data_IF_080942073857
#
_entry.id   IF_080942073857
#
_cell.length_a   1.000
_cell.length_b   1.000
_cell.length_c   1.000
_cell.angle_alpha   90.00
_cell.angle_beta   90.00
_cell.angle_gamma   90.00
#
_symmetry.space_group_name_H-M   'P 1'
#
loop_
_entity.id
_entity.type
_entity.pdbx_description
1 polymer ?
#
# COMPACT_ATOMS: atom_id res chain seq x y z
N UNK A 1 16.87 -25.63 2.67
CA UNK A 1 16.22 -24.42 2.27
C UNK A 1 15.72 -24.80 0.72
N UNK A 2 14.29 -24.78 0.67
CA UNK A 2 13.64 -25.64 -0.95
C UNK A 2 14.43 -24.39 -1.94
N UNK A 3 14.36 -25.38 -3.16
CA UNK A 3 13.74 -24.57 -4.45
C UNK A 3 12.87 -23.44 -4.63
N UNK A 4 13.06 -22.19 -4.39
CA UNK A 4 12.15 -21.29 -4.57
C UNK A 4 11.70 -21.04 -6.48
N UNK A 5 12.25 -22.20 -7.25
CA UNK A 5 11.73 -21.97 -8.60
C UNK A 5 11.66 -23.87 -9.02
N UNK A 6 10.97 -23.50 -10.22
CA UNK A 6 10.69 -24.92 -10.44
C UNK A 6 10.68 -24.44 -12.10
N UNK A 7 11.42 -25.94 -13.09
CA UNK A 7 11.73 -25.79 -14.51
C UNK A 7 10.17 -25.96 -15.16
N UNK A 8 9.88 -24.89 -15.82
CA UNK A 8 9.01 -24.57 -17.13
C UNK A 8 8.96 -25.75 -18.10
N UNK A 9 7.82 -25.92 -18.65
CA UNK A 9 7.72 -26.73 -19.77
C UNK A 9 8.57 -26.93 -20.76
N UNK A 10 9.73 -25.58 -21.32
CA UNK A 10 10.97 -25.30 -21.81
C UNK A 10 12.22 -25.48 -21.15
N UNK A 11 12.01 -25.83 -19.82
CA UNK A 11 13.22 -26.33 -19.01
C UNK A 11 13.90 -24.68 -18.39
N UNK A 12 13.27 -23.85 -18.44
CA UNK A 12 13.68 -22.69 -17.98
C UNK A 12 13.15 -22.66 -16.35
N UNK A 13 14.53 -22.32 -15.54
CA UNK A 13 13.91 -21.73 -14.35
C UNK A 13 12.96 -20.69 -13.89
N UNK A 14 11.31 -20.96 -13.52
CA UNK A 14 10.69 -20.11 -12.71
C UNK A 14 10.55 -20.12 -11.54
N UNK A 15 9.84 -18.41 -11.09
CA UNK A 15 9.39 -18.48 -9.92
C UNK A 15 8.24 -18.99 -9.12
N UNK A 16 8.62 -19.91 -7.75
CA UNK A 16 7.44 -20.28 -7.33
C UNK A 16 6.54 -19.22 -7.35
N UNK A 17 5.14 -19.52 -6.67
CA UNK A 17 4.33 -18.50 -6.75
C UNK A 17 4.64 -18.21 -4.96
N UNK A 18 4.63 -17.37 -4.02
CA UNK A 18 4.90 -16.75 -2.84
C UNK A 18 3.11 -16.89 -2.21
N UNK A 19 3.10 -17.71 -1.52
CA UNK A 19 2.04 -18.00 -0.63
C UNK A 19 2.56 -16.69 1.13
N UNK A 20 1.70 -15.48 0.70
CA UNK A 20 2.46 -14.83 1.29
C UNK A 20 1.41 -14.86 3.00
N UNK A 21 0.01 -15.73 2.93
CA UNK A 21 -0.63 -16.04 3.62
C UNK A 21 -0.10 -16.77 4.88
N UNK A 22 0.28 -18.16 4.49
CA UNK A 22 0.30 -19.06 4.86
C UNK A 22 1.89 -19.22 5.51
N UNK A 23 2.70 -18.91 4.51
CA UNK A 23 4.24 -19.54 4.79
C UNK A 23 4.82 -18.38 5.81
N UNK A 24 5.21 -19.43 6.86
CA UNK A 24 5.75 -18.85 7.51
C UNK A 24 7.28 -17.80 7.80
N UNK A 25 7.95 -18.22 6.46
CA UNK A 25 8.78 -17.08 6.28
C UNK A 25 8.34 -15.63 5.98
N UNK A 26 7.72 -15.53 5.45
CA UNK A 26 6.77 -13.82 5.07
C UNK A 26 6.26 -13.81 6.47
N UNK A 27 5.55 -14.44 7.31
CA UNK A 27 4.86 -14.20 8.61
C UNK A 27 5.67 -12.69 9.25
N UNK A 28 6.65 -12.97 9.47
CA UNK A 28 7.58 -11.91 10.48
C UNK A 28 7.34 -10.32 9.34
N UNK A 29 7.16 -10.01 8.21
CA UNK A 29 7.25 -9.12 7.43
C UNK A 29 5.70 -8.13 7.30
N UNK A 30 4.72 -9.05 8.08
CA UNK A 30 3.42 -9.10 8.30
C UNK A 30 3.20 -8.15 10.25
N UNK A 31 3.63 -9.29 10.69
CA UNK A 31 3.93 -9.20 12.04
C UNK A 31 4.52 -7.99 12.54
N UNK A 32 3.84 -7.05 13.23
CA UNK A 32 4.66 -6.04 14.03
C UNK A 32 4.18 -4.37 13.62
N UNK A 33 3.40 -4.29 12.95
CA UNK A 33 2.38 -2.96 12.25
C UNK A 33 1.64 -2.88 13.81
N UNK A 34 1.37 -1.92 14.02
CA UNK A 34 0.20 -1.13 14.79
C UNK A 34 -1.05 -1.59 14.29
N UNK A 35 -2.26 -2.37 15.02
CA UNK A 35 -3.23 -2.40 14.40
C UNK A 35 -4.27 -1.32 13.73
N UNK A 36 -3.77 -0.41 14.49
CA UNK A 36 -4.74 0.93 14.95
C UNK A 36 -4.02 1.94 13.63
N UNK A 37 -2.66 1.88 13.53
CA UNK A 37 -1.91 1.75 11.97
C UNK A 37 -2.52 1.39 10.89
N UNK A 38 -2.46 0.30 10.51
CA UNK A 38 -3.07 -0.87 9.37
C UNK A 38 -4.67 -0.39 9.33
N UNK A 39 -5.56 0.03 10.10
CA UNK A 39 -7.00 0.42 10.70
C UNK A 39 -6.86 1.98 9.40
N UNK A 40 -5.88 2.67 10.31
CA UNK A 40 -5.90 3.94 9.17
C UNK A 40 -5.60 4.34 8.30
N UNK A 41 -4.65 3.71 8.44
CA UNK A 41 -3.85 3.45 6.46
C UNK A 41 -4.61 3.25 5.37
N UNK A 42 -5.43 1.71 5.60
CA UNK A 42 -6.33 1.40 4.97
C UNK A 42 -7.39 2.40 4.69
N UNK A 43 -8.09 2.45 5.81
CA UNK A 43 -9.12 4.04 5.76
C UNK A 43 -8.49 4.61 4.82
N UNK A 44 -7.76 5.58 4.90
CA UNK A 44 -7.07 6.48 4.33
C UNK A 44 -6.82 6.13 2.99
N UNK A 45 -6.74 5.17 2.78
CA UNK A 45 -6.13 4.25 1.47
C UNK A 45 -8.06 4.50 0.53
N UNK A 46 -9.19 3.92 1.19
CA UNK A 46 -9.88 3.71 0.78
C UNK A 46 -10.96 5.05 0.46
N UNK A 47 -10.80 6.11 1.38
CA UNK A 47 -11.16 7.29 1.17
C UNK A 47 -10.91 8.13 -0.37
N UNK A 48 -9.48 7.89 -0.69
CA UNK A 48 -8.61 8.55 -1.75
C UNK A 48 -9.22 7.61 -3.01
N UNK A 49 -9.24 6.45 -2.81
CA UNK A 49 -9.68 5.56 -3.93
C UNK A 49 -11.01 6.59 -4.51
N UNK A 50 -11.71 6.30 -3.31
CA UNK A 50 -13.49 7.15 -3.39
C UNK A 50 -13.29 8.58 -3.66
N UNK A 51 -12.39 9.12 -3.77
CA UNK A 51 -12.31 10.72 -3.65
C UNK A 51 -12.64 11.37 -3.00
N UNK A 52 -13.14 10.81 -1.61
CA UNK A 52 -13.28 11.90 -0.23
C UNK A 52 -11.79 12.25 0.26
N UNK A 53 -11.03 13.02 -0.41
CA UNK A 53 -9.63 13.62 0.00
C UNK A 53 -9.64 14.12 1.32
N UNK A 54 -11.19 14.77 1.80
CA UNK A 54 -10.95 15.60 3.28
C UNK A 54 -10.81 14.14 4.47
N UNK A 55 -11.53 13.08 3.94
CA UNK A 55 -11.54 11.81 5.04
C UNK A 55 -10.53 11.01 4.70
N UNK A 56 -9.92 10.68 3.49
CA UNK A 56 -8.39 10.47 3.39
C UNK A 56 -7.34 11.06 4.13
N UNK A 57 -7.35 12.41 3.78
CA UNK A 57 -6.78 13.43 5.09
C UNK A 57 -6.59 12.89 6.55
N UNK A 58 -7.68 12.71 7.01
CA UNK A 58 -8.24 12.90 8.70
C UNK A 58 -7.50 11.29 8.30
N UNK A 59 -7.84 10.51 8.25
CA UNK A 59 -7.28 9.34 8.54
C UNK A 59 -5.66 8.68 8.23
N UNK A 60 -5.10 8.93 7.35
CA UNK A 60 -3.64 9.23 6.67
C UNK A 60 -3.17 9.88 7.49
N UNK A 61 -3.60 11.12 8.28
CA UNK A 61 -3.17 11.68 9.43
C UNK A 61 -2.51 10.86 10.78
N UNK A 62 -4.16 10.25 11.13
CA UNK A 62 -3.89 9.28 12.15
C UNK A 62 -2.69 8.26 12.37
N UNK A 63 -3.07 7.88 10.92
CA UNK A 63 -1.64 6.69 9.89
C UNK A 63 -0.38 7.14 10.27
N UNK A 64 -0.22 8.29 10.52
CA UNK A 64 1.65 8.95 10.39
C UNK A 64 1.41 9.75 11.77
N UNK A 65 0.83 9.60 12.90
CA UNK A 65 0.97 10.34 14.18
C UNK A 65 1.08 8.66 15.00
N UNK A 66 0.35 7.74 14.20
CA UNK A 66 1.27 5.89 14.72
C UNK A 66 2.21 5.46 14.13
N UNK A 67 2.78 6.10 13.08
CA UNK A 67 3.30 5.65 12.26
C UNK A 67 4.79 7.01 11.28
N UNK A 68 4.98 7.81 12.01
CA UNK A 68 6.08 8.76 11.81
C UNK A 68 6.44 8.48 9.81
N UNK A 69 6.90 9.25 9.49
CA UNK A 69 7.45 8.80 7.82
C UNK A 69 7.09 7.53 7.29
N UNK A 70 6.11 6.76 7.60
CA UNK A 70 5.61 5.35 6.44
C UNK A 70 5.01 6.12 5.09
N UNK A 71 6.31 5.53 4.31
CA UNK A 71 6.70 6.00 2.89
C UNK A 71 5.61 6.07 2.03
N UNK A 72 4.35 5.51 2.14
CA UNK A 72 2.91 4.77 1.12
C UNK A 72 2.13 5.95 1.95
N UNK A 73 1.76 6.18 3.14
CA UNK A 73 0.92 6.74 3.71
C UNK A 73 1.67 8.62 3.30
N UNK A 74 2.80 8.58 3.60
CA UNK A 74 3.27 10.13 3.33
C UNK A 74 2.81 10.57 1.27
N UNK A 75 3.21 9.32 1.04
CA UNK A 75 3.01 9.83 -0.54
C UNK A 75 1.88 10.52 -1.29
N UNK A 76 0.48 9.52 -0.66
CA UNK A 76 -0.39 9.68 -0.43
C UNK A 76 -1.00 10.77 -0.16
N UNK A 77 -0.72 11.12 1.17
CA UNK A 77 -0.81 12.41 1.50
C UNK A 77 -0.01 13.79 0.77
N UNK A 78 1.28 13.67 0.56
CA UNK A 78 2.21 14.56 -0.47
C UNK A 78 0.70 14.96 -1.40
N UNK A 79 0.61 14.10 -2.63
CA UNK A 79 -0.32 13.98 -3.64
C UNK A 79 -1.66 14.47 -3.68
N UNK A 80 -2.23 14.38 -2.01
CA UNK A 80 -3.19 15.14 -2.03
C UNK A 80 -3.39 16.42 -1.81
N UNK A 81 -2.04 16.75 -1.14
CA UNK A 81 -1.76 18.19 -0.40
C UNK A 81 -1.61 19.06 -1.71
N UNK A 82 -0.71 18.43 -3.32
CA UNK A 82 -0.82 19.04 -4.28
C UNK A 82 -1.65 19.92 -4.73
N UNK A 83 -3.33 19.36 -4.22
CA UNK A 83 -4.25 19.79 -4.82
C UNK A 83 -5.35 20.51 -4.22
N UNK A 84 -4.35 20.55 -2.83
CA UNK A 84 -4.96 21.02 -1.21
C UNK A 84 -5.97 19.98 -0.46
N UNK A 85 -6.18 19.15 -1.22
CA UNK A 85 -6.89 17.96 -0.32
C UNK A 85 -8.64 17.81 -1.23
N UNK A 86 -8.62 18.66 -2.40
CA UNK A 86 -9.55 18.39 -3.38
C UNK A 86 -9.49 17.63 -4.74
N UNK A 87 -9.99 16.45 -4.73
CA UNK A 87 -9.56 15.82 -6.10
C UNK A 87 -9.57 16.43 -6.86
N UNK A 88 -8.87 15.92 -8.32
CA UNK A 88 -9.39 16.70 -9.60
C UNK A 88 -10.35 16.02 -9.95
N UNK A 89 -11.49 17.05 -10.75
CA UNK A 89 -12.54 16.48 -11.19
C UNK A 89 -12.90 15.92 -12.14
N UNK A 90 -11.79 15.13 -12.54
CA UNK A 90 -11.55 13.58 -13.57
C UNK A 90 -11.21 12.65 -12.60
N UNK A 91 -10.74 12.93 -11.43
CA UNK A 91 -10.36 11.55 -10.25
C UNK A 91 -11.42 10.27 -10.49
N UNK A 92 -10.94 9.38 -10.98
CA UNK A 92 -11.21 8.02 -11.23
C UNK A 92 -10.56 6.56 -10.11
N UNK A 93 -10.06 7.71 -8.95
CA UNK A 93 -9.78 6.70 -7.97
C UNK A 93 -8.78 6.09 -8.48
N UNK A 94 -7.73 6.44 -9.41
CA UNK A 94 -6.31 5.91 -9.78
C UNK A 94 -5.47 7.35 -10.12
N UNK A 95 -4.25 7.55 -10.07
CA UNK A 95 -3.59 8.47 -11.05
C UNK A 95 -2.23 7.50 -11.02
N UNK A 96 -1.72 8.10 -12.39
CA UNK A 96 -0.29 7.79 -13.00
C UNK A 96 0.65 8.35 -12.35
N UNK A 97 1.73 7.16 -11.94
CA UNK A 97 3.18 7.44 -11.45
C UNK A 97 4.04 7.36 -12.44
N UNK A 98 5.01 8.44 -12.63
CA UNK A 98 5.79 8.63 -13.29
C UNK A 98 6.65 8.57 -12.74
N UNK A 99 7.31 6.71 -12.80
CA UNK A 99 8.32 6.12 -12.38
C UNK A 99 8.86 4.67 -12.91
N UNK A 100 10.22 4.91 -13.16
CA UNK A 100 11.28 4.10 -13.31
C UNK A 100 11.29 3.22 -15.06
#
# INVERSE_FOLDING_TARGET
>A
MESRFEKDKRGKDVQLPVDFENDPEYKEIREGLDPAFLESAATGVDLYLAGDWRGAKAALSHALELRPGDGPASHVMGYMKSFDFDPPSDWAGVRELDGY
#
